data_IF_540282891727
#
_entry.id   IF_540282891727
#
_cell.length_a   1.000
_cell.length_b   1.000
_cell.length_c   1.000
_cell.angle_alpha   90.00
_cell.angle_beta   90.00
_cell.angle_gamma   90.00
#
_symmetry.space_group_name_H-M   'P 1'
#
loop_
_entity.id
_entity.type
_entity.pdbx_description
1 polymer ?
#
# COMPACT_ATOMS: atom_id res chain seq x y z
N UNK A 1 10.28 -12.11 2.80
CA UNK A 1 10.23 -11.70 4.01
C UNK A 1 8.67 -11.11 3.95
N UNK A 2 8.21 -10.84 4.54
CA UNK A 2 6.58 -9.99 4.81
C UNK A 2 6.74 -9.06 5.18
N UNK A 3 5.93 -7.73 4.58
CA UNK A 3 6.30 -6.06 5.07
C UNK A 3 4.95 -6.09 5.52
N UNK A 4 5.01 -5.79 7.15
CA UNK A 4 4.25 -6.12 8.11
C UNK A 4 3.87 -4.43 8.60
N UNK A 5 2.45 -4.44 8.58
CA UNK A 5 1.90 -2.81 8.89
C UNK A 5 1.02 -2.82 9.94
N UNK A 6 1.45 -1.94 11.04
CA UNK A 6 0.19 -1.77 12.50
C UNK A 6 -0.10 -0.64 12.81
N UNK A 7 -1.70 -0.33 13.11
CA UNK A 7 -2.42 0.84 13.25
C UNK A 7 -3.17 0.69 14.57
N UNK A 8 -2.73 1.06 15.32
CA UNK A 8 -3.23 0.87 16.84
C UNK A 8 -3.23 -1.24 17.09
N UNK A 9 -4.33 -1.97 17.31
CA UNK A 9 -4.43 -3.22 17.74
C UNK A 9 -4.67 -4.30 16.02
N UNK A 10 -4.87 -3.05 15.11
CA UNK A 10 -4.33 -4.00 13.70
C UNK A 10 -3.23 -3.73 12.93
N UNK A 11 -3.35 -4.80 11.93
CA UNK A 11 -2.48 -5.81 11.39
C UNK A 11 -2.97 -5.62 9.90
N UNK A 12 -1.63 -5.59 8.86
CA UNK A 12 -1.68 -5.87 7.62
C UNK A 12 -0.60 -6.43 7.06
N UNK A 13 -0.71 -7.05 6.57
CA UNK A 13 0.77 -7.84 5.91
C UNK A 13 0.96 -7.51 3.83
N UNK A 14 1.69 -6.71 3.65
CA UNK A 14 2.06 -7.57 1.87
C UNK A 14 3.30 -8.21 1.97
N UNK A 15 2.74 -9.94 1.25
CA UNK A 15 3.50 -10.82 1.20
C UNK A 15 4.81 -10.85 -0.09
N UNK A 16 5.56 -11.73 -0.15
CA UNK A 16 6.65 -11.34 -1.12
C UNK A 16 6.21 -11.55 -2.37
N UNK A 17 5.01 -12.53 -2.53
CA UNK A 17 4.11 -12.63 -4.21
C UNK A 17 3.46 -11.61 -4.66
N UNK A 18 2.91 -10.29 -3.62
CA UNK A 18 2.35 -8.89 -3.27
C UNK A 18 3.02 -7.77 -3.90
N UNK A 19 4.37 -7.73 -3.15
CA UNK A 19 5.16 -7.31 -3.45
C UNK A 19 5.03 -6.49 -5.12
N UNK A 20 4.68 -7.59 -5.87
CA UNK A 20 4.51 -6.78 -7.45
C UNK A 20 3.40 -6.24 -8.15
N UNK A 21 3.04 -5.64 -7.05
CA UNK A 21 1.59 -4.32 -6.57
C UNK A 21 2.74 -3.32 -7.28
N UNK A 22 3.70 -3.23 -6.54
CA UNK A 22 4.90 -1.84 -6.62
C UNK A 22 6.08 -2.22 -8.03
N UNK A 23 6.08 -3.37 -8.63
CA UNK A 23 6.64 -3.29 -10.06
C UNK A 23 5.33 -2.57 -11.04
N UNK A 24 4.44 -2.58 -10.99
CA UNK A 24 3.54 -1.79 -11.88
C UNK A 24 3.11 0.08 -11.71
N UNK A 25 3.85 0.47 -10.75
CA UNK A 25 4.05 1.22 -10.21
C UNK A 25 5.19 2.62 -10.52
N UNK A 26 5.96 1.60 -10.61
CA UNK A 26 7.74 1.97 -10.99
C UNK A 26 7.92 3.18 -11.73
N UNK A 27 8.67 4.71 -11.99
CA UNK A 27 8.50 5.05 -13.14
C UNK A 27 7.05 6.01 -13.65
N UNK A 28 6.19 5.61 -12.80
CA UNK A 28 4.64 6.48 -13.09
C UNK A 28 4.90 7.36 -12.03
N UNK A 29 4.64 9.03 -12.63
CA UNK A 29 4.26 9.90 -11.86
C UNK A 29 2.60 9.54 -10.87
N UNK A 30 1.90 9.29 -11.84
CA UNK A 30 0.60 8.81 -11.19
C UNK A 30 0.61 8.36 -9.36
N UNK A 31 2.08 7.53 -9.34
CA UNK A 31 2.06 6.99 -7.94
C UNK A 31 2.87 7.50 -7.00
N UNK A 32 3.05 9.14 -7.05
CA UNK A 32 4.20 9.04 -5.73
C UNK A 32 4.58 8.82 -4.30
N UNK A 33 3.23 9.02 -3.44
CA UNK A 33 3.57 8.28 -2.15
C UNK A 33 3.45 6.85 -1.96
N UNK A 34 3.27 6.08 -2.93
CA UNK A 34 3.01 4.54 -3.19
C UNK A 34 4.82 4.22 -3.43
N UNK A 35 5.03 5.22 -4.79
CA UNK A 35 6.76 5.09 -5.16
C UNK A 35 7.73 5.01 -3.85
N UNK A 36 7.59 6.13 -3.25
CA UNK A 36 7.96 7.08 -2.03
C UNK A 36 7.44 5.35 -0.77
N UNK A 37 7.32 5.05 -0.73
CA UNK A 37 6.88 3.97 0.52
C UNK A 37 7.74 2.90 -0.13
N UNK A 38 7.60 2.19 -1.79
CA UNK A 38 8.08 1.56 -1.67
C UNK A 38 10.54 1.16 -2.16
N UNK A 39 10.47 2.70 -2.14
CA UNK A 39 12.10 3.28 -1.52
C UNK A 39 12.17 3.11 -0.28
N UNK A 40 11.01 3.18 0.68
CA UNK A 40 11.64 2.88 2.10
C UNK A 40 11.14 1.52 2.71
N UNK A 41 10.70 0.80 1.85
CA UNK A 41 10.11 -0.46 1.59
C UNK A 41 11.09 -1.16 2.92
N UNK A 42 11.89 -1.17 2.56
CA UNK A 42 12.90 -2.24 3.26
C UNK A 42 13.31 -1.53 4.85
N UNK A 43 13.69 -0.29 5.37
CA UNK A 43 13.44 0.61 6.08
C UNK A 43 12.76 0.79 7.26
N UNK A 44 11.31 -0.14 7.04
CA UNK A 44 10.65 0.06 8.28
C UNK A 44 10.00 1.56 8.39
N UNK A 45 9.31 2.02 7.62
CA UNK A 45 9.38 3.61 7.90
C UNK A 45 7.61 3.56 8.68
N UNK A 46 7.54 4.74 9.15
CA UNK A 46 6.44 5.31 9.99
C UNK A 46 5.84 6.35 9.19
N UNK A 47 4.21 5.94 8.47
CA UNK A 47 3.58 6.53 7.77
C UNK A 47 2.57 7.31 8.48
N UNK A 48 2.73 8.71 8.36
CA UNK A 48 1.42 9.63 8.98
C UNK A 48 0.22 9.07 8.46
N UNK A 49 -0.95 9.54 9.04
CA UNK A 49 -2.34 9.49 8.28
C UNK A 49 -2.84 10.39 7.56
N UNK A 50 -2.18 11.15 6.97
CA UNK A 50 -2.23 12.06 5.32
C UNK A 50 -1.53 11.26 4.60
N UNK A 51 -0.40 10.48 4.66
CA UNK A 51 0.08 9.33 3.51
C UNK A 51 -0.28 8.20 3.92
N UNK A 52 -1.66 8.03 4.73
CA UNK A 52 -2.14 7.01 4.30
C UNK A 52 -3.47 7.23 3.84
N UNK A 53 -3.80 8.51 4.04
CA UNK A 53 -4.82 9.31 2.75
C UNK A 53 -4.46 9.52 1.31
N UNK A 54 -3.29 9.48 1.41
CA UNK A 54 -3.31 9.78 -0.17
C UNK A 54 -2.39 8.30 -0.98
N UNK A 55 -2.01 7.78 0.08
CA UNK A 55 -2.32 6.11 -0.53
C UNK A 55 -3.30 5.63 -0.72
N UNK A 56 -4.45 6.05 -0.07
CA UNK A 56 -5.81 5.48 -0.69
C UNK A 56 -6.20 6.03 -1.66
N UNK A 57 -6.04 7.35 -2.43
CA UNK A 57 -6.45 7.63 -3.65
C UNK A 57 -5.59 6.98 -4.61
N UNK A 58 -4.07 6.88 -4.63
CA UNK A 58 -3.07 6.19 -5.31
C UNK A 58 -3.60 4.78 -5.61
N UNK A 59 -4.32 4.17 -4.47
CA UNK A 59 -4.72 2.34 -4.59
C UNK A 59 -5.73 2.34 -5.02
N UNK A 60 -6.87 3.39 -4.95
CA UNK A 60 -8.24 3.51 -6.38
C UNK A 60 -7.89 3.85 -7.39
N UNK A 61 -6.99 4.46 -7.59
CA UNK A 61 -6.60 4.68 -9.41
C UNK A 61 -5.95 3.58 -9.45
N UNK A 62 -4.79 2.98 -9.00
CA UNK A 62 -3.96 1.57 -9.45
C UNK A 62 -5.07 0.71 -9.39
N UNK A 63 -6.15 0.32 -9.16
CA UNK A 63 -7.20 -0.80 -8.95
C UNK A 63 -8.07 -0.18 -10.12
N UNK A 64 -8.33 0.87 -10.99
CA UNK A 64 -8.63 0.67 -12.22
C UNK A 64 -8.11 0.41 -12.96
N UNK A 65 -6.28 0.84 -12.96
CA UNK A 65 -5.69 0.38 -14.26
C UNK A 65 -5.53 -1.15 -14.22
N UNK A 66 -5.18 -2.22 -13.24
CA UNK A 66 -5.38 -3.43 -13.17
C UNK A 66 -6.56 -3.76 -13.62
N UNK A 67 -7.77 -3.46 -13.10
CA UNK A 67 -9.19 -4.44 -13.41
C UNK A 67 -9.28 -4.28 -15.03
N UNK A 68 -8.84 -3.96 -16.02
CA UNK A 68 -8.38 -4.27 -17.33
C UNK A 68 -7.33 -5.43 -17.67
N UNK A 69 -6.70 -5.39 -16.36
CA UNK A 69 -5.23 -6.31 -16.91
C UNK A 69 -5.39 -7.77 -16.49
N UNK A 70 -5.85 -8.49 -17.78
CA UNK A 70 -6.19 -10.28 -17.05
C UNK A 70 -4.37 -10.82 -16.30
N UNK A 71 -3.39 -10.04 -16.32
CA UNK A 71 -2.38 -10.76 -16.09
C UNK A 71 -2.37 -10.02 -14.55
N UNK A 72 -2.33 -9.08 -14.28
CA UNK A 72 -2.21 -8.22 -13.07
C UNK A 72 -3.62 -8.44 -11.62
N UNK A 73 -4.68 -8.91 -12.62
CA UNK A 73 -6.18 -8.81 -11.66
C UNK A 73 -6.19 -9.43 -10.43
N UNK A 74 -5.07 -10.67 -10.59
CA UNK A 74 -4.43 -11.30 -9.09
C UNK A 74 -4.52 -10.30 -7.82
N UNK A 75 -4.15 -9.41 -8.19
CA UNK A 75 -3.53 -8.43 -7.30
C UNK A 75 -4.91 -7.24 -6.29
N UNK A 76 -5.88 -7.18 -7.65
CA UNK A 76 -7.22 -6.54 -6.59
C UNK A 76 -7.72 -6.69 -5.36
N UNK A 77 -7.78 -8.06 -4.80
CA UNK A 77 -7.03 -8.33 -3.69
C UNK A 77 -6.52 -7.84 -2.55
N UNK A 78 -5.16 -7.65 -2.88
CA UNK A 78 -4.56 -6.91 -1.90
C UNK A 78 -4.44 -5.92 -2.09
N UNK A 79 -4.93 -5.00 -3.33
CA UNK A 79 -5.45 -3.20 -3.46
C UNK A 79 -6.75 -3.15 -2.46
N UNK A 80 -7.94 -4.13 -2.42
CA UNK A 80 -8.80 -3.69 -1.57
C UNK A 80 -8.64 -4.08 -0.41
N UNK A 81 -7.39 -4.86 0.26
CA UNK A 81 -7.06 -5.25 1.89
C UNK A 81 -6.29 -4.16 1.81
N UNK A 82 -5.82 -3.32 1.47
CA UNK A 82 -4.26 -2.29 2.00
C UNK A 82 -5.42 -1.19 1.87
N UNK A 83 -6.46 -0.65 0.84
CA UNK A 83 -7.43 0.24 0.91
C UNK A 83 -8.28 0.55 2.11
N UNK A 84 -8.56 -0.88 2.54
CA UNK A 84 -9.66 -0.70 4.11
C UNK A 84 -8.78 -0.34 4.87
N UNK A 85 -7.32 -0.92 5.19
CA UNK A 85 -6.18 -0.74 6.28
C UNK A 85 -5.71 0.73 6.42
N UNK A 86 -5.48 1.68 4.81
CA UNK A 86 -4.98 2.79 4.94
C UNK A 86 -5.92 4.05 5.00
N UNK A 87 -7.27 3.87 4.76
CA UNK A 87 -8.31 4.33 4.81
C UNK A 87 -8.83 4.18 6.26
N UNK A 88 -8.52 3.34 7.26
CA UNK A 88 -9.31 3.42 8.63
C UNK A 88 -8.02 3.96 9.31
N UNK A 89 -6.51 3.60 8.94
CA UNK A 89 -5.49 4.73 9.37
C UNK A 89 -6.00 6.55 9.46
N UNK A 90 -6.39 6.60 7.97
CA UNK A 90 -6.78 7.56 8.13
C UNK A 90 -7.62 8.31 8.96
N UNK A 91 -8.83 7.66 8.44
CA UNK A 91 -10.26 7.93 9.45
C UNK A 91 -10.34 7.72 10.69
N UNK A 92 -9.31 7.56 11.54
CA UNK A 92 -8.82 7.42 13.32
C UNK A 92 -7.48 8.17 13.42
N UNK A 93 -6.80 8.99 12.19
CA UNK A 93 -5.94 9.72 12.49
C UNK A 93 -4.65 9.34 13.02
N UNK A 94 -4.72 7.58 13.20
CA UNK A 94 -3.40 6.97 13.36
C UNK A 94 -2.15 7.27 12.32
N UNK A 95 -1.11 6.64 12.78
CA UNK A 95 -0.01 6.28 12.07
C UNK A 95 -0.06 5.23 11.91
N UNK A 96 0.87 4.68 10.61
CA UNK A 96 0.83 3.36 10.89
C UNK A 96 2.60 2.49 11.01
N UNK A 97 3.10 2.39 11.69
CA UNK A 97 3.89 1.56 12.18
C UNK A 97 4.33 0.53 11.51
N UNK A 98 5.39 0.58 10.20
CA UNK A 98 5.83 -0.66 9.43
C UNK A 98 7.14 -1.51 9.70
N UNK A 99 7.06 -2.37 9.49
CA UNK A 99 8.49 -3.86 10.12
C UNK A 99 8.82 -4.54 8.97
N UNK A 100 10.10 -4.22 8.43
CA UNK A 100 10.08 -5.13 7.03
C UNK A 100 11.06 -6.55 8.22
N UNK A 101 11.33 -7.95 7.91
CA UNK A 101 12.30 -8.52 7.83
C UNK A 101 13.12 -8.71 6.95
#
# INVERSE_FOLDING_TARGET
MSFDMYVGDRHESIAPHEENIFFLIIEQPTFPELSRLWEVFYRSPTLSSQQAHDIVHELIELSDHIADSEENRYLLPVIYRLLRFFNQAYCTGQSIRCVSD
#
